data_IF_407971146107
#
_entry.id   IF_407971146107
#
_cell.length_a   1.000
_cell.length_b   1.000
_cell.length_c   1.000
_cell.angle_alpha   90.00
_cell.angle_beta   90.00
_cell.angle_gamma   90.00
#
_symmetry.space_group_name_H-M   'P 1'
#
loop_
_entity.id
_entity.type
_entity.pdbx_description
1 polymer ?
#
# COMPACT_ATOMS: atom_id res chain seq x y z
N UNK A 1 -0.04 -36.70 -30.28
CA UNK A 1 1.65 -37.44 -30.12
C UNK A 1 2.58 -36.82 -30.44
N UNK A 2 3.87 -37.00 -30.15
CA UNK A 2 5.06 -36.30 -30.56
C UNK A 2 5.35 -36.39 -32.32
N UNK A 3 5.73 -35.76 -33.28
CA UNK A 3 5.77 -35.73 -34.66
C UNK A 3 7.53 -36.41 -35.19
N UNK A 4 6.85 -37.60 -35.71
CA UNK A 4 8.21 -38.71 -35.68
C UNK A 4 9.66 -37.97 -36.43
N UNK A 5 10.51 -37.92 -36.19
CA UNK A 5 11.99 -37.78 -36.95
C UNK A 5 12.12 -36.26 -36.89
N UNK A 6 11.99 -35.48 -35.87
CA UNK A 6 12.30 -34.19 -35.67
C UNK A 6 13.81 -34.16 -35.34
N UNK A 7 14.59 -33.07 -35.63
CA UNK A 7 15.75 -32.95 -35.24
C UNK A 7 15.68 -31.77 -34.50
N UNK A 8 16.20 -31.96 -32.86
CA UNK A 8 16.21 -30.91 -32.33
C UNK A 8 17.89 -30.18 -31.89
N UNK A 9 18.31 -29.19 -32.38
CA UNK A 9 19.76 -28.78 -32.01
C UNK A 9 19.73 -28.34 -30.59
N UNK A 10 20.70 -29.04 -29.62
CA UNK A 10 21.34 -28.97 -29.09
C UNK A 10 22.89 -28.61 -28.90
N UNK A 11 23.12 -27.77 -27.77
CA UNK A 11 24.54 -27.32 -27.35
C UNK A 11 25.28 -28.25 -26.24
N UNK A 12 26.54 -28.59 -26.65
CA UNK A 12 27.28 -29.05 -25.61
C UNK A 12 27.68 -28.03 -24.44
N UNK A 13 27.59 -28.63 -23.06
CA UNK A 13 28.08 -28.26 -22.24
C UNK A 13 27.95 -29.20 -20.84
N UNK A 14 28.88 -28.40 -20.17
CA UNK A 14 29.54 -29.36 -18.71
C UNK A 14 28.79 -30.15 -18.21
N UNK A 15 26.97 -29.81 -18.59
CA UNK A 15 26.19 -30.68 -17.23
C UNK A 15 25.28 -31.58 -17.93
N UNK A 16 25.00 -31.82 -19.65
CA UNK A 16 24.84 -32.26 -20.22
C UNK A 16 25.63 -33.51 -21.22
N UNK A 17 26.45 -32.97 -20.71
CA UNK A 17 27.37 -33.79 -21.85
C UNK A 17 27.50 -35.67 -21.21
N UNK A 18 27.66 -35.76 -19.90
CA UNK A 18 27.00 -37.06 -19.64
C UNK A 18 25.82 -37.97 -20.08
N UNK A 19 25.04 -37.10 -20.07
CA UNK A 19 23.41 -37.39 -20.90
C UNK A 19 23.98 -38.05 -21.43
N UNK A 20 24.24 -37.56 -22.59
CA UNK A 20 24.38 -37.84 -23.97
C UNK A 20 25.27 -38.63 -24.50
N UNK A 21 26.51 -38.32 -23.96
CA UNK A 21 27.37 -40.12 -24.05
C UNK A 21 26.24 -40.73 -23.42
N UNK A 22 25.95 -41.05 -22.64
CA UNK A 22 25.63 -42.40 -22.27
C UNK A 22 24.16 -42.62 -23.49
N UNK A 23 23.77 -42.03 -23.83
CA UNK A 23 22.87 -41.96 -25.14
C UNK A 23 23.51 -42.23 -26.48
N UNK A 24 24.83 -42.67 -26.63
CA UNK A 24 25.58 -42.85 -27.91
C UNK A 24 25.87 -41.32 -28.35
N UNK A 25 25.94 -40.60 -28.31
CA UNK A 25 26.11 -39.19 -28.85
C UNK A 25 27.92 -38.68 -28.73
N UNK A 26 28.46 -38.46 -29.82
CA UNK A 26 30.00 -38.55 -29.60
C UNK A 26 30.38 -36.74 -29.36
N UNK A 27 30.76 -36.55 -27.70
CA UNK A 27 31.15 -35.42 -27.89
C UNK A 27 32.27 -34.57 -28.66
N UNK A 28 31.99 -33.08 -28.86
CA UNK A 28 33.36 -33.25 -30.11
C UNK A 28 33.99 -31.43 -28.84
N UNK A 29 33.33 -30.34 -29.01
CA UNK A 29 33.81 -29.36 -28.16
C UNK A 29 32.77 -28.37 -27.21
N UNK A 30 32.88 -27.80 -26.21
CA UNK A 30 31.77 -27.53 -25.28
C UNK A 30 31.49 -26.62 -26.63
N UNK A 31 29.69 -26.36 -26.50
CA UNK A 31 29.21 -25.32 -27.08
C UNK A 31 28.90 -25.69 -28.67
N UNK A 32 29.25 -26.95 -29.03
CA UNK A 32 29.17 -27.01 -30.42
C UNK A 32 27.98 -27.46 -30.62
N UNK A 33 27.18 -26.98 -31.44
CA UNK A 33 25.87 -27.77 -31.62
C UNK A 33 25.93 -29.14 -32.41
N UNK A 34 24.82 -30.41 -31.68
CA UNK A 34 24.51 -31.13 -32.33
C UNK A 34 23.22 -31.54 -32.37
N UNK A 35 22.93 -32.72 -33.24
CA UNK A 35 21.51 -33.14 -33.18
C UNK A 35 21.13 -34.17 -32.58
N UNK A 36 19.95 -34.00 -31.71
CA UNK A 36 19.42 -35.23 -31.22
C UNK A 36 17.70 -35.11 -31.71
N UNK A 37 17.29 -36.37 -30.97
CA UNK A 37 16.15 -37.01 -31.31
C UNK A 37 15.36 -36.53 -30.22
N UNK A 38 14.05 -36.09 -29.63
CA UNK A 38 13.30 -35.35 -28.97
C UNK A 38 13.40 -36.60 -27.78
N UNK A 39 12.93 -37.83 -28.26
CA UNK A 39 12.97 -38.63 -27.04
C UNK A 39 14.75 -38.66 -26.24
N UNK A 40 15.60 -38.50 -26.63
CA UNK A 40 16.71 -38.72 -25.73
C UNK A 40 16.83 -36.92 -24.88
N UNK A 41 15.80 -36.09 -25.36
CA UNK A 41 15.76 -34.68 -23.73
C UNK A 41 16.01 -35.49 -22.96
N UNK A 42 16.44 -34.84 -21.92
CA UNK A 42 15.69 -34.92 -20.33
C UNK A 42 14.57 -34.60 -20.21
N UNK A 43 13.50 -35.43 -19.10
CA UNK A 43 12.27 -34.68 -19.23
C UNK A 43 12.05 -33.33 -18.57
N UNK A 44 13.18 -32.96 -18.30
CA UNK A 44 12.79 -31.33 -17.83
C UNK A 44 13.40 -30.26 -18.72
N UNK A 45 13.54 -31.03 -20.11
CA UNK A 45 14.28 -30.11 -21.25
C UNK A 45 12.98 -28.86 -21.49
N UNK A 46 13.90 -28.14 -21.47
CA UNK A 46 12.96 -26.58 -22.13
C UNK A 46 13.41 -26.68 -24.06
N UNK A 47 13.60 -27.32 -24.79
CA UNK A 47 13.51 -27.66 -25.89
C UNK A 47 12.16 -27.85 -26.30
N UNK A 48 11.96 -26.78 -27.73
CA UNK A 48 11.06 -27.10 -28.03
C UNK A 48 10.73 -27.86 -28.83
N UNK A 49 9.68 -28.49 -29.39
CA UNK A 49 9.19 -30.27 -29.51
C UNK A 49 7.96 -29.77 -30.07
N UNK A 50 7.80 -30.33 -31.47
CA UNK A 50 6.19 -30.38 -32.12
C UNK A 50 5.77 -31.38 -32.29
N UNK A 51 4.16 -30.83 -31.89
CA UNK A 51 3.66 -32.44 -31.33
C UNK A 51 1.91 -32.18 -31.53
N UNK A 52 1.50 -33.02 -32.02
CA UNK A 52 0.05 -32.97 -33.03
C UNK A 52 -1.29 -33.80 -31.41
N UNK A 53 -2.09 -32.75 -31.66
CA UNK A 53 -3.00 -32.90 -30.41
C UNK A 53 -3.97 -33.76 -31.04
N UNK A 54 -4.09 -35.56 -29.36
CA UNK A 54 -4.79 -36.79 -30.85
C UNK A 54 -5.93 -37.24 -30.47
N UNK A 55 -6.59 -35.60 -30.07
CA UNK A 55 -8.44 -35.31 -30.58
C UNK A 55 -8.60 -34.47 -31.47
N UNK A 56 -7.62 -33.17 -32.25
CA UNK A 56 -8.12 -32.38 -32.92
C UNK A 56 -7.51 -32.47 -34.10
N UNK A 57 -6.23 -33.24 -34.29
CA UNK A 57 -5.29 -33.32 -34.50
C UNK A 57 -4.39 -32.27 -35.69
N UNK A 58 -4.43 -31.00 -34.89
CA UNK A 58 -3.57 -29.56 -34.68
C UNK A 58 -2.02 -29.61 -34.27
N UNK A 59 -1.09 -29.19 -34.75
CA UNK A 59 -0.15 -29.29 -34.76
C UNK A 59 0.13 -28.09 -33.30
N UNK A 60 1.16 -28.12 -32.67
CA UNK A 60 1.53 -27.21 -32.03
C UNK A 60 2.94 -27.63 -32.04
N UNK A 61 3.64 -26.13 -31.08
CA UNK A 61 5.09 -26.37 -30.28
C UNK A 61 5.05 -26.11 -29.05
N UNK A 62 5.66 -26.86 -28.03
CA UNK A 62 5.59 -26.38 -26.80
C UNK A 62 7.41 -26.98 -26.10
N UNK A 63 7.71 -26.68 -24.88
CA UNK A 63 8.87 -27.30 -24.18
C UNK A 63 8.05 -28.92 -24.44
N UNK A 64 9.49 -29.51 -24.43
CA UNK A 64 9.30 -31.11 -24.27
C UNK A 64 8.70 -31.69 -22.93
N UNK A 65 9.43 -30.91 -21.78
CA UNK A 65 8.49 -31.06 -20.34
C UNK A 65 7.21 -30.76 -20.32
N UNK A 66 6.95 -29.76 -20.91
CA UNK A 66 5.36 -29.58 -20.98
C UNK A 66 4.59 -30.86 -21.61
N UNK A 67 4.95 -31.04 -22.73
CA UNK A 67 4.25 -32.25 -23.37
C UNK A 67 4.68 -33.75 -22.51
N UNK A 68 5.29 -33.75 -21.73
CA UNK A 68 5.84 -35.16 -21.04
C UNK A 68 4.65 -34.59 -19.67
N UNK A 69 4.52 -33.63 -19.04
CA UNK A 69 3.34 -33.57 -18.39
C UNK A 69 2.15 -33.71 -18.53
N UNK A 70 1.97 -33.53 -19.65
CA UNK A 70 0.24 -33.65 -20.26
C UNK A 70 0.02 -34.98 -20.81
N UNK A 71 0.95 -35.89 -21.14
CA UNK A 71 0.84 -37.18 -21.58
C UNK A 71 0.55 -37.71 -20.12
N UNK A 72 1.45 -37.63 -19.36
CA UNK A 72 1.77 -38.65 -18.24
C UNK A 72 0.26 -38.41 -17.06
N UNK A 73 -0.37 -36.84 -17.17
CA UNK A 73 -1.83 -36.84 -16.51
C UNK A 73 -2.80 -37.83 -17.29
N UNK A 74 -3.05 -37.97 -18.84
CA UNK A 74 -3.88 -38.24 -19.90
C UNK A 74 -3.44 -39.94 -20.40
N UNK A 75 -3.15 -40.65 -19.91
CA UNK A 75 -3.05 -42.08 -20.54
C UNK A 75 -2.20 -41.94 -21.70
N UNK A 76 -0.50 -41.15 -21.82
CA UNK A 76 0.14 -41.33 -22.90
C UNK A 76 -0.76 -40.51 -23.92
N UNK A 77 -1.83 -39.94 -23.86
CA UNK A 77 -2.41 -38.79 -25.24
C UNK A 77 -2.09 -37.49 -24.75
N UNK A 78 -1.78 -36.80 -26.08
CA UNK A 78 -1.65 -35.26 -25.47
C UNK A 78 -2.90 -34.88 -25.79
N UNK A 79 -3.12 -33.82 -25.67
CA UNK A 79 -4.61 -32.76 -25.69
C UNK A 79 -3.75 -31.32 -25.78
N UNK A 80 -4.28 -30.56 -27.10
CA UNK A 80 -4.34 -29.33 -26.85
C UNK A 80 -5.12 -28.71 -25.70
N UNK A 81 -4.89 -27.31 -25.45
CA UNK A 81 -5.45 -26.20 -24.26
C UNK A 81 -7.27 -26.69 -24.64
N UNK A 82 -7.02 -26.01 -25.74
CA UNK A 82 -8.46 -25.98 -25.98
C UNK A 82 -9.38 -27.80 -26.24
N UNK A 83 -8.88 -28.40 -26.48
CA UNK A 83 -9.42 -29.93 -26.12
C UNK A 83 -9.62 -30.19 -24.58
N UNK A 84 -8.50 -29.98 -23.82
CA UNK A 84 -8.42 -30.17 -22.45
C UNK A 84 -9.50 -29.53 -22.04
N UNK A 85 -9.94 -28.05 -22.29
CA UNK A 85 -11.09 -27.25 -21.50
C UNK A 85 -12.59 -27.89 -22.06
N UNK A 86 -12.91 -28.54 -23.40
CA UNK A 86 -13.81 -28.82 -23.82
C UNK A 86 -13.80 -30.56 -23.25
N UNK A 87 -13.23 -30.95 -22.54
CA UNK A 87 -13.40 -32.12 -21.49
C UNK A 87 -14.00 -31.74 -20.13
N UNK A 88 -13.61 -30.61 -19.44
CA UNK A 88 -14.05 -29.33 -18.42
C UNK A 88 -15.49 -29.07 -18.80
N UNK A 89 -15.50 -28.47 -19.44
CA UNK A 89 -17.05 -28.30 -19.58
C UNK A 89 -17.96 -28.89 -19.91
N UNK A 90 -17.96 -30.41 -20.42
CA UNK A 90 -18.51 -31.09 -20.66
C UNK A 90 -18.93 -31.87 -19.28
N UNK A 91 -18.01 -32.26 -18.38
CA UNK A 91 -18.22 -32.38 -16.85
C UNK A 91 -18.59 -31.48 -16.02
N UNK A 92 -18.43 -29.85 -16.17
CA UNK A 92 -19.46 -28.88 -15.53
C UNK A 92 -20.96 -29.05 -16.15
N UNK A 93 -21.08 -29.26 -16.90
CA UNK A 93 -22.86 -29.34 -17.55
C UNK A 93 -23.14 -30.73 -16.94
N UNK A 94 -22.47 -31.60 -16.70
CA UNK A 94 -23.51 -32.49 -15.74
C UNK A 94 -23.76 -32.48 -14.17
N UNK A 95 -22.50 -31.90 -13.91
CA UNK A 95 -22.63 -31.15 -12.64
C UNK A 95 -23.66 -29.94 -12.04
N UNK A 96 -23.55 -29.59 -13.21
CA UNK A 96 -24.77 -28.08 -12.92
C UNK A 96 -26.46 -28.26 -12.13
N UNK A 97 -26.86 -29.33 -13.14
CA UNK A 97 -27.77 -30.24 -13.42
C UNK A 97 -28.53 -30.77 -11.40
N UNK A 98 -27.44 -30.68 -10.65
CA UNK A 98 -27.86 -31.73 -9.38
C UNK A 98 -27.76 -30.68 -8.24
N UNK A 99 -27.32 -29.59 -8.60
CA UNK A 99 -27.70 -28.01 -7.65
C UNK A 99 -28.68 -27.29 -7.20
N UNK A 100 -29.63 -27.33 -8.00
CA UNK A 100 -30.81 -26.06 -8.11
C UNK A 100 -31.23 -26.75 -6.77
N UNK A 101 -30.96 -25.66 -6.07
CA UNK A 101 -31.93 -25.58 -4.78
C UNK A 101 -33.74 -25.53 -5.75
N UNK A 102 -34.41 -25.95 -4.57
CA UNK A 102 -35.94 -25.23 -4.79
C UNK A 102 -36.34 -24.37 -4.33
N UNK A 103 -37.19 -23.80 -4.46
CA UNK A 103 -37.84 -22.65 -3.94
C UNK A 103 -37.89 -22.19 -2.99
N UNK A 104 -38.54 -23.37 -1.85
CA UNK A 104 -38.49 -23.30 -0.34
C UNK A 104 -37.25 -23.91 0.36
N UNK A 105 -36.16 -24.52 0.24
CA UNK A 105 -35.30 -24.00 0.33
C UNK A 105 -34.39 -22.88 0.34
N UNK A 106 -34.83 -22.13 -0.53
CA UNK A 106 -34.31 -20.71 -0.88
C UNK A 106 -35.17 -19.94 0.18
N UNK A 107 -36.35 -19.82 0.94
CA UNK A 107 -37.06 -19.43 1.26
C UNK A 107 -36.62 -19.38 2.68
N UNK A 108 -36.18 -20.64 3.25
CA UNK A 108 -36.04 -21.52 4.71
C UNK A 108 -34.53 -21.11 4.87
N UNK A 109 -33.37 -20.30 3.90
CA UNK A 109 -31.90 -20.27 4.36
C UNK A 109 -32.08 -19.02 4.40
N UNK A 110 -33.33 -18.12 3.60
CA UNK A 110 -33.13 -16.57 4.06
C UNK A 110 -33.85 -16.55 4.82
N UNK A 111 -34.87 -17.05 5.17
CA UNK A 111 -35.26 -17.01 6.64
C UNK A 111 -35.03 -17.09 7.71
N UNK A 112 -34.00 -18.33 7.84
CA UNK A 112 -33.50 -18.93 9.06
C UNK A 112 -32.35 -17.54 9.58
N UNK A 113 -32.36 -16.45 8.52
CA UNK A 113 -31.14 -14.99 8.61
C UNK A 113 -31.44 -14.60 9.24
N UNK A 114 -31.09 -13.49 9.99
CA UNK A 114 -31.51 -12.28 10.56
C UNK A 114 -32.61 -11.87 10.57
N UNK A 115 -33.85 -12.93 10.89
CA UNK A 115 -34.96 -13.06 11.04
C UNK A 115 -35.77 -12.23 9.60
N UNK A 116 -34.96 -12.56 8.63
CA UNK A 116 -35.45 -12.26 6.94
C UNK A 116 -36.91 -12.54 6.46
N UNK A 117 -37.33 -12.12 5.32
CA UNK A 117 -38.20 -12.52 4.71
C UNK A 117 -38.18 -12.04 3.16
N UNK A 118 -37.90 -13.16 2.32
CA UNK A 118 -37.99 -13.27 0.95
C UNK A 118 -39.62 -12.60 0.59
N UNK A 119 -38.66 -11.73 -0.64
CA UNK A 119 -40.09 -10.87 -1.17
C UNK A 119 -40.36 -10.95 -2.62
N UNK A 120 -39.48 -11.71 -3.26
CA UNK A 120 -39.73 -12.30 -4.71
C UNK A 120 -39.00 -13.77 -4.42
N UNK A 121 -39.67 -14.59 -4.20
CA UNK A 121 -39.20 -16.06 -4.54
C UNK A 121 -39.31 -16.56 -6.16
N UNK A 122 -40.52 -15.65 -6.91
CA UNK A 122 -40.53 -16.57 -8.24
C UNK A 122 -39.27 -16.07 -9.14
N UNK A 123 -38.64 -14.83 -8.68
CA UNK A 123 -37.38 -14.37 -9.71
C UNK A 123 -35.91 -15.55 -9.11
N UNK A 124 -36.53 -16.69 -8.05
CA UNK A 124 -34.75 -17.48 -8.17
C UNK A 124 -34.93 -18.15 -9.47
N UNK A 125 -33.88 -17.85 -10.16
CA UNK A 125 -33.39 -18.99 -10.96
C UNK A 125 -32.63 -20.23 -10.86
N UNK A 126 -31.29 -19.83 -10.26
CA UNK A 126 -30.63 -20.67 -9.74
C UNK A 126 -29.14 -20.06 -8.81
N UNK A 127 -28.40 -20.61 -8.54
CA UNK A 127 -27.12 -20.41 -7.54
C UNK A 127 -26.51 -18.96 -8.00
N UNK A 128 -26.86 -18.43 -8.79
CA UNK A 128 -25.80 -17.32 -9.13
C UNK A 128 -26.80 -16.06 -9.27
N UNK A 129 -28.20 -16.04 -9.15
CA UNK A 129 -29.20 -15.45 -8.67
C UNK A 129 -28.83 -14.32 -7.76
N UNK A 130 -29.14 -12.64 -8.40
CA UNK A 130 -28.27 -12.05 -7.57
C UNK A 130 -28.81 -10.63 -6.99
N UNK A 131 -30.24 -10.82 -7.86
CA UNK A 131 -31.41 -9.70 -7.28
C UNK A 131 -32.48 -10.33 -6.56
N UNK A 132 -32.50 -10.81 -5.74
CA UNK A 132 -33.31 -11.21 -4.34
C UNK A 132 -33.53 -10.31 -3.55
N UNK A 133 -34.62 -9.69 -3.09
CA UNK A 133 -35.52 -8.80 -2.57
C UNK A 133 -35.54 -9.26 -1.22
N UNK A 134 -35.28 -8.52 -0.24
CA UNK A 134 -35.03 -9.51 1.19
C UNK A 134 -35.67 -8.04 2.38
N UNK A 135 -36.52 -8.22 2.91
CA UNK A 135 -36.85 -7.55 4.00
C UNK A 135 -35.97 -8.01 5.00
N UNK A 136 -35.10 -6.92 5.55
CA UNK A 136 -34.12 -7.18 6.85
C UNK A 136 -34.44 -7.49 8.00
N UNK A 137 -34.81 -8.44 8.80
CA UNK A 137 -35.20 -8.44 9.73
C UNK A 137 -34.84 -7.32 11.27
N UNK A 138 -34.09 -7.42 11.17
CA UNK A 138 -33.58 -6.13 11.60
C UNK A 138 -33.64 -5.01 11.76
N UNK A 139 -33.85 -4.22 10.48
CA UNK A 139 -34.16 -2.78 10.41
C UNK A 139 -35.61 -2.48 9.48
N UNK A 140 -36.33 -3.62 9.15
CA UNK A 140 -37.37 -3.25 8.10
C UNK A 140 -36.52 -3.02 6.21
N UNK A 141 -35.48 -2.91 6.28
CA UNK A 141 -35.73 -1.95 4.87
C UNK A 141 -35.56 -3.06 4.03
N UNK A 142 -35.89 -2.92 2.67
CA UNK A 142 -36.06 -3.82 1.47
C UNK A 142 -34.55 -3.81 0.88
N UNK A 143 -33.81 -4.96 0.49
CA UNK A 143 -32.12 -4.79 -0.23
C UNK A 143 -32.83 -5.67 -0.78
N UNK A 144 -31.77 -5.61 -2.18
CA UNK A 144 -31.01 -6.82 -2.86
C UNK A 144 -29.68 -7.43 -2.38
N UNK A 145 -29.83 -8.68 -2.64
CA UNK A 145 -28.90 -9.75 -2.09
C UNK A 145 -28.74 -10.83 -3.38
N UNK A 146 -27.86 -11.46 -3.11
CA UNK A 146 -27.66 -13.34 -4.10
C UNK A 146 -27.74 -14.60 -2.36
N UNK A 147 -28.28 -15.65 -2.68
CA UNK A 147 -28.15 -16.90 -1.72
C UNK A 147 -26.30 -16.74 -1.14
N UNK A 148 -26.07 -16.45 -2.38
CA UNK A 148 -24.09 -16.50 -1.48
C UNK A 148 -23.67 -15.63 -0.88
N UNK A 149 -24.50 -14.46 -1.00
CA UNK A 149 -24.12 -13.46 0.17
C UNK A 149 -24.80 -13.72 1.79
N UNK A 150 -26.31 -13.78 1.72
CA UNK A 150 -27.00 -14.33 2.55
C UNK A 150 -25.84 -15.57 3.51
N UNK A 151 -25.20 -16.88 2.96
CA UNK A 151 -25.13 -17.74 3.31
C UNK A 151 -23.64 -17.74 3.84
N UNK A 152 -22.94 -16.46 3.39
CA UNK A 152 -21.45 -16.35 3.47
C UNK A 152 -21.13 -14.97 4.82
N UNK A 153 -22.64 -14.25 4.96
CA UNK A 153 -22.52 -13.41 5.84
C UNK A 153 -23.57 -13.55 7.15
N UNK A 154 -23.62 -12.67 8.13
CA UNK A 154 -25.18 -12.69 9.20
C UNK A 154 -26.13 -12.62 8.27
N UNK A 155 -26.43 -12.29 6.90
CA UNK A 155 -27.85 -11.99 6.75
C UNK A 155 -28.29 -10.60 6.79
N UNK A 156 -27.49 -10.28 7.49
CA UNK A 156 -27.86 -8.34 7.41
C UNK A 156 -27.75 -7.43 6.02
N UNK A 157 -29.00 -6.62 6.04
CA UNK A 157 -28.57 -5.37 5.22
C UNK A 157 -27.41 -4.34 5.30
N UNK A 158 -26.68 -4.18 4.25
CA UNK A 158 -25.50 -3.17 4.79
C UNK A 158 -25.12 -2.23 5.54
N UNK A 159 -26.17 -1.70 6.00
CA UNK A 159 -26.87 -0.47 6.88
C UNK A 159 -26.15 -1.15 8.30
N UNK A 160 -27.23 -2.45 8.41
CA UNK A 160 -27.29 -2.91 9.54
C UNK A 160 -25.48 -3.59 9.97
N UNK A 161 -25.10 -3.96 9.23
CA UNK A 161 -24.27 -4.85 9.01
C UNK A 161 -22.80 -3.78 9.16
N UNK A 162 -22.98 -2.14 8.80
CA UNK A 162 -21.66 -1.47 8.59
C UNK A 162 -22.21 -1.16 10.28
N UNK A 163 -23.20 -0.93 10.63
CA UNK A 163 -23.46 -0.30 11.98
C UNK A 163 -22.56 -1.05 12.93
N UNK A 164 -23.03 -2.35 12.90
CA UNK A 164 -22.68 -3.56 14.07
C UNK A 164 -21.04 -3.77 13.46
N UNK A 165 -20.45 -3.39 12.92
CA UNK A 165 -19.38 -3.08 12.58
C UNK A 165 -18.61 -2.31 13.36
N UNK A 166 -19.32 -0.86 12.95
CA UNK A 166 -18.66 0.34 13.14
C UNK A 166 -18.59 0.04 15.02
N UNK A 167 -20.16 -0.34 15.87
CA UNK A 167 -20.11 -0.60 17.11
C UNK A 167 -18.84 -1.51 17.71
N UNK A 168 -18.75 -2.56 17.21
CA UNK A 168 -17.20 -3.11 17.76
C UNK A 168 -15.99 -2.67 17.52
N UNK A 169 -16.06 -1.76 16.75
CA UNK A 169 -15.02 -1.49 16.34
C UNK A 169 -14.50 0.15 17.25
N UNK A 170 -15.48 0.62 17.79
CA UNK A 170 -15.91 1.78 18.10
C UNK A 170 -14.75 1.89 19.58
N UNK A 171 -13.91 2.89 20.26
CA UNK A 171 -13.06 2.54 21.07
C UNK A 171 -13.99 3.23 22.56
N UNK A 172 -13.22 2.71 23.16
CA UNK A 172 -13.99 3.19 24.75
C UNK A 172 -13.44 4.90 24.81
N UNK A 173 -14.31 5.24 25.69
CA UNK A 173 -14.12 7.04 26.14
C UNK A 173 -12.94 6.99 26.54
N UNK A 174 -12.42 5.97 27.54
CA UNK A 174 -10.95 5.91 28.14
C UNK A 174 -9.84 5.57 27.50
N UNK A 175 -10.05 5.08 26.33
CA UNK A 175 -9.01 4.77 25.41
C UNK A 175 -8.76 5.94 24.59
N UNK A 176 -9.79 6.77 24.24
CA UNK A 176 -9.97 7.82 23.69
C UNK A 176 -9.04 9.29 24.27
N UNK A 177 -9.20 9.30 25.68
CA UNK A 177 -8.81 10.27 26.14
C UNK A 177 -7.30 9.68 26.74
N UNK A 178 -6.68 8.41 27.27
CA UNK A 178 -5.57 7.78 26.96
C UNK A 178 -4.72 8.27 25.86
N UNK A 179 -5.41 8.02 24.84
CA UNK A 179 -4.04 8.44 23.32
C UNK A 179 -4.19 10.18 23.35
N UNK A 180 -5.43 10.83 23.79
CA UNK A 180 -4.91 12.21 23.39
C UNK A 180 -4.04 13.09 24.18
N UNK A 181 -4.16 12.67 25.63
CA UNK A 181 -3.47 12.94 26.89
C UNK A 181 -2.05 12.69 26.51
N UNK A 182 -1.86 11.51 25.54
CA UNK A 182 -0.67 10.93 25.23
C UNK A 182 0.28 12.20 24.43
N UNK A 183 0.22 12.89 24.11
CA UNK A 183 0.28 13.71 22.43
C UNK A 183 0.46 15.11 22.93
N UNK A 184 1.17 16.03 22.61
CA UNK A 184 1.79 17.37 23.08
C UNK A 184 1.12 17.74 24.45
N UNK A 185 1.22 17.23 25.56
CA UNK A 185 0.40 17.56 26.81
C UNK A 185 -0.46 17.80 26.75
N UNK A 186 -1.59 17.80 25.58
CA UNK A 186 -2.84 17.85 25.49
C UNK A 186 -4.04 17.43 26.45
N UNK A 187 -5.04 17.39 26.88
CA UNK A 187 -6.00 17.10 27.54
C UNK A 187 -7.11 17.38 26.85
N UNK A 188 -8.03 15.95 26.54
CA UNK A 188 -9.58 15.57 26.67
C UNK A 188 -10.34 16.15 27.54
N UNK A 189 -11.53 17.16 27.58
CA UNK A 189 -12.14 17.97 28.49
C UNK A 189 -13.37 17.23 28.67
N UNK A 190 -14.07 16.85 27.54
CA UNK A 190 -15.34 15.78 27.25
C UNK A 190 -14.48 14.04 26.91
N UNK A 191 -14.83 13.31 27.51
CA UNK A 191 -14.35 12.52 27.53
C UNK A 191 -15.67 11.43 27.20
N UNK A 192 -16.73 11.59 28.27
CA UNK A 192 -17.96 10.81 27.92
C UNK A 192 -18.48 11.20 26.88
N UNK A 193 -18.65 12.40 25.94
CA UNK A 193 -19.12 13.05 24.89
C UNK A 193 -19.30 11.97 23.83
N UNK A 194 -17.68 11.04 23.67
CA UNK A 194 -17.22 10.67 22.62
C UNK A 194 -18.55 9.63 22.21
N UNK A 195 -18.64 9.94 20.36
CA UNK A 195 -19.53 9.37 19.74
C UNK A 195 -19.47 8.05 18.77
N UNK A 196 -18.33 8.50 18.24
CA UNK A 196 -17.15 7.62 17.34
C UNK A 196 -16.36 8.47 16.58
N UNK A 197 -15.70 7.58 15.35
CA UNK A 197 -14.55 8.82 14.96
C UNK A 197 -14.48 9.92 14.23
N UNK A 198 -16.03 10.04 13.66
CA UNK A 198 -16.20 10.94 12.71
C UNK A 198 -17.12 11.89 13.22
N UNK A 199 -17.59 12.37 14.37
CA UNK A 199 -18.10 13.18 15.05
C UNK A 199 -17.31 14.15 15.39
N UNK A 200 -17.09 15.59 14.76
CA UNK A 200 -16.49 16.42 15.40
C UNK A 200 -16.82 17.03 17.25
N UNK A 201 -16.87 16.16 18.24
CA UNK A 201 -17.09 16.81 19.12
C UNK A 201 -16.12 16.67 20.69
N UNK A 202 -15.18 15.96 20.24
CA UNK A 202 -13.94 16.45 21.14
C UNK A 202 -13.45 17.29 21.38
N UNK A 203 -13.41 17.88 22.72
CA UNK A 203 -12.96 19.19 23.11
C UNK A 203 -11.26 19.03 24.06
N UNK A 204 -10.46 19.47 23.39
CA UNK A 204 -9.45 19.39 23.61
C UNK A 204 -8.52 20.37 24.00
N UNK A 205 -7.73 20.65 25.40
CA UNK A 205 -7.11 21.81 25.73
C UNK A 205 -5.83 21.26 25.28
N UNK A 206 -5.73 22.46 23.83
CA UNK A 206 -4.12 22.41 23.94
C UNK A 206 -3.01 22.26 25.18
N UNK A 207 -1.91 21.80 24.77
CA UNK A 207 -0.68 21.57 25.63
C UNK A 207 0.29 22.73 25.35
N UNK A 208 0.60 23.56 24.89
CA UNK A 208 1.08 24.36 24.36
C UNK A 208 1.12 25.87 24.57
N UNK A 209 -0.58 25.99 24.02
CA UNK A 209 -1.12 27.50 24.31
C UNK A 209 -2.56 27.16 25.67
N UNK A 210 -2.33 26.29 25.75
CA UNK A 210 -3.90 26.16 27.16
C UNK A 210 -5.40 26.63 26.27
N UNK A 211 -5.41 27.06 24.36
CA UNK A 211 -6.40 27.25 24.02
C UNK A 211 -7.38 25.80 23.63
N UNK A 212 -8.66 25.93 23.89
CA UNK A 212 -9.59 24.95 23.55
C UNK A 212 -10.06 24.73 22.56
N UNK A 213 -9.96 23.42 21.63
CA UNK A 213 -9.91 23.39 20.12
C UNK A 213 -11.22 22.11 20.12
N UNK A 214 -12.44 22.19 18.82
CA UNK A 214 -13.18 20.95 18.72
C UNK A 214 -12.42 20.22 17.17
N UNK A 215 -12.42 19.00 17.46
CA UNK A 215 -11.92 18.12 16.50
C UNK A 215 -12.71 16.63 16.25
N UNK A 216 -12.49 15.76 15.48
CA UNK A 216 -12.83 14.50 15.56
C UNK A 216 -11.91 13.48 15.65
N UNK A 217 -12.09 12.10 16.36
CA UNK A 217 -10.68 11.19 16.79
C UNK A 217 -10.06 10.99 15.19
N UNK A 218 -10.52 10.76 13.83
CA UNK A 218 -9.87 10.26 13.34
C UNK A 218 -9.03 11.14 12.55
N UNK A 219 -9.16 12.59 12.31
CA UNK A 219 -8.61 14.01 12.49
C UNK A 219 -7.16 14.37 13.35
N UNK A 220 -7.21 13.76 14.33
CA UNK A 220 -6.53 13.85 15.32
C UNK A 220 -5.04 12.48 15.39
N UNK A 221 -5.81 11.23 15.16
CA UNK A 221 -5.26 10.32 15.00
C UNK A 221 -4.18 10.31 13.75
N UNK A 222 -4.60 11.16 12.67
CA UNK A 222 -4.17 11.18 11.40
C UNK A 222 -2.78 12.51 11.06
N UNK A 223 -3.01 12.69 12.89
CA UNK A 223 -2.08 14.37 12.79
C UNK A 223 -2.29 15.37 12.27
N UNK A 224 -3.77 15.41 11.35
CA UNK A 224 -3.79 16.82 11.15
C UNK A 224 -4.57 17.90 11.84
N UNK A 225 -4.71 17.85 13.05
CA UNK A 225 -5.65 18.10 14.41
C UNK A 225 -5.19 18.19 15.33
N UNK A 226 -4.09 17.78 15.92
CA UNK A 226 -3.27 17.82 16.91
C UNK A 226 -2.76 19.23 18.02
N UNK A 227 -2.84 19.91 17.38
CA UNK A 227 -2.55 21.38 18.01
C UNK A 227 -3.81 22.57 17.50
N UNK A 228 -4.33 23.68 18.09
CA UNK A 228 -5.28 24.70 18.02
C UNK A 228 -4.75 25.25 16.63
N UNK A 229 -5.79 25.85 15.92
CA UNK A 229 -5.37 26.48 14.82
C UNK A 229 -3.95 27.54 14.92
N UNK A 230 -4.40 27.97 16.24
CA UNK A 230 -3.07 29.59 16.84
C UNK A 230 -1.65 28.64 16.64
N UNK A 231 -1.94 27.74 17.08
CA UNK A 231 -0.35 26.89 17.55
C UNK A 231 -0.08 26.36 15.98
N UNK A 232 -0.90 25.35 15.42
CA UNK A 232 -0.70 24.67 13.59
C UNK A 232 0.04 25.92 12.77
N UNK A 233 -0.54 27.10 12.88
CA UNK A 233 0.32 28.20 11.64
C UNK A 233 1.27 28.64 12.42
N UNK A 234 2.04 28.99 13.79
CA UNK A 234 2.99 29.47 14.32
C UNK A 234 4.13 28.97 13.13
N UNK A 235 4.69 27.67 13.29
CA UNK A 235 5.35 27.10 13.31
C UNK A 235 4.88 25.82 11.86
N UNK A 236 5.64 25.88 10.67
CA UNK A 236 5.32 24.76 9.80
C UNK A 236 5.94 23.42 10.31
N UNK A 237 5.36 21.78 9.85
CA UNK A 237 5.33 20.80 9.94
C UNK A 237 6.77 20.69 9.82
N UNK A 238 7.71 20.83 8.81
CA UNK A 238 8.86 20.68 8.55
C UNK A 238 9.90 21.18 9.46
N UNK A 239 9.49 23.10 10.29
CA UNK A 239 10.19 23.32 11.50
C UNK A 239 10.26 23.23 12.46
N UNK A 240 9.31 22.51 12.90
CA UNK A 240 8.77 21.59 14.06
C UNK A 240 9.46 20.52 14.24
N UNK A 241 9.32 19.52 13.11
CA UNK A 241 10.55 18.59 13.06
C UNK A 241 11.75 18.66 13.42
N UNK A 242 12.69 19.71 12.98
CA UNK A 242 13.65 20.12 13.35
C UNK A 242 13.80 20.85 14.41
N UNK A 243 12.89 21.79 15.08
CA UNK A 243 12.77 22.01 16.57
C UNK A 243 12.93 20.29 17.65
N UNK A 244 12.10 19.60 17.66
CA UNK A 244 11.85 18.48 18.42
C UNK A 244 13.33 17.63 18.28
N UNK A 245 13.35 17.45 17.06
CA UNK A 245 15.07 16.39 17.27
C UNK A 245 16.29 17.24 17.70
N UNK A 246 16.30 18.67 17.58
CA UNK A 246 17.32 19.41 17.56
C UNK A 246 17.16 19.15 19.76
N UNK A 247 15.97 19.14 20.04
CA UNK A 247 15.90 19.64 21.33
C UNK A 247 15.69 18.16 22.46
N UNK A 248 15.61 16.49 21.65
CA UNK A 248 16.16 15.59 21.95
C UNK A 248 17.44 15.64 21.76
N UNK A 249 18.19 15.84 21.32
CA UNK A 249 19.47 16.09 21.46
C UNK A 249 19.86 17.28 21.91
N UNK A 250 19.29 17.59 22.81
CA UNK A 250 19.87 18.98 23.63
C UNK A 250 20.35 19.87 22.97
N UNK A 251 20.29 20.18 21.68
CA UNK A 251 21.23 20.65 21.19
C UNK A 251 20.11 22.39 21.08
N UNK A 252 21.30 23.27 21.69
CA UNK A 252 21.00 24.92 21.94
C UNK A 252 20.52 25.42 20.40
N UNK A 253 19.43 25.95 20.03
CA UNK A 253 19.42 26.73 18.92
C UNK A 253 18.87 28.24 19.06
N UNK A 254 18.74 29.04 18.32
CA UNK A 254 17.84 30.05 17.89
C UNK A 254 16.93 30.27 17.14
N UNK A 255 15.69 30.11 17.12
CA UNK A 255 14.88 29.67 16.03
C UNK A 255 14.73 31.50 15.21
N UNK A 256 14.35 31.78 13.88
CA UNK A 256 14.01 32.49 13.27
C UNK A 256 15.37 33.66 13.30
N UNK A 257 16.55 33.29 13.48
CA UNK A 257 17.61 34.18 13.93
C UNK A 257 17.80 35.22 12.45
N UNK A 258 18.07 36.20 12.84
CA UNK A 258 18.38 37.27 12.17
C UNK A 258 20.28 37.81 12.38
N UNK A 259 21.08 37.62 11.66
CA UNK A 259 22.25 38.18 11.64
C UNK A 259 22.33 39.98 11.15
N UNK A 260 22.79 40.82 12.47
CA UNK A 260 22.21 42.01 11.78
C UNK A 260 23.11 42.69 10.41
N UNK A 261 24.55 41.79 9.87
CA UNK A 261 24.88 41.87 8.94
C UNK A 261 24.87 41.31 7.75
N UNK A 262 23.83 40.34 7.23
CA UNK A 262 23.26 39.51 6.17
C UNK A 262 21.67 40.45 5.89
N UNK A 263 21.79 41.55 5.56
CA UNK A 263 21.01 42.17 4.85
C UNK A 263 20.53 41.85 3.43
N UNK A 264 18.81 41.74 3.53
CA UNK A 264 18.50 42.06 1.99
C UNK A 264 18.21 43.72 2.10
N UNK A 265 16.88 43.70 1.54
CA UNK A 265 16.46 45.27 0.82
C UNK A 265 16.37 46.28 1.78
N UNK A 266 15.07 45.85 3.00
CA UNK A 266 15.06 47.04 4.25
C UNK A 266 15.38 46.35 5.43
N UNK A 267 15.70 44.75 5.40
CA UNK A 267 15.82 44.62 6.92
C UNK A 267 16.72 43.02 7.09
N UNK A 268 17.71 42.82 8.03
CA UNK A 268 18.27 41.51 8.12
C UNK A 268 17.39 39.99 7.62
N UNK A 269 17.92 39.46 6.80
CA UNK A 269 17.31 38.13 6.45
C UNK A 269 16.83 36.78 7.51
N UNK A 270 16.29 36.37 7.50
CA UNK A 270 15.71 35.54 8.84
C UNK A 270 16.78 34.21 8.08
N UNK A 271 16.74 33.23 9.08
CA UNK A 271 17.56 31.83 8.83
C UNK A 271 16.64 31.28 9.95
N UNK A 272 15.98 29.67 9.49
CA UNK A 272 14.84 29.12 10.46
C UNK A 272 15.89 28.73 12.19
N UNK A 273 16.80 28.38 11.80
CA UNK A 273 17.54 27.92 13.28
C UNK A 273 18.99 28.25 12.85
N UNK A 274 19.42 29.05 13.46
CA UNK A 274 20.86 28.91 14.02
C UNK A 274 21.45 28.22 15.44
N UNK A 275 22.26 27.47 14.72
CA UNK A 275 22.90 26.36 16.14
C UNK A 275 24.62 27.29 16.08
N UNK A 276 24.78 28.13 17.09
CA UNK A 276 25.94 28.70 17.46
C UNK A 276 27.00 27.70 17.49
N UNK A 277 27.15 27.09 18.74
CA UNK A 277 27.88 25.99 19.25
C UNK A 277 28.66 25.40 18.16
N UNK A 278 27.42 25.01 16.77
CA UNK A 278 28.44 24.18 15.89
C UNK A 278 28.63 25.13 14.22
N UNK A 279 28.59 26.18 14.53
CA UNK A 279 28.44 27.26 13.41
C UNK A 279 28.01 26.86 12.16
N UNK A 280 26.55 26.68 12.58
CA UNK A 280 25.51 25.65 11.45
C UNK A 280 24.02 26.35 11.46
N UNK A 281 23.52 26.52 10.51
CA UNK A 281 22.24 27.15 9.90
C UNK A 281 21.73 25.84 9.07
N UNK A 282 20.29 25.63 10.16
CA UNK A 282 19.40 24.60 9.27
C UNK A 282 17.75 25.62 8.42
N UNK A 283 17.92 25.29 7.23
CA UNK A 283 17.06 26.16 6.55
C UNK A 283 16.00 24.80 5.65
N UNK A 284 14.47 25.19 5.99
CA UNK A 284 13.16 24.49 6.13
C UNK A 284 12.59 25.03 4.65
N UNK A 285 13.27 24.82 3.18
CA UNK A 285 12.62 25.25 2.29
C UNK A 285 11.75 24.43 1.46
N UNK A 286 10.49 25.23 1.19
CA UNK A 286 8.95 24.96 1.06
C UNK A 286 9.16 25.35 -0.94
N UNK A 287 8.26 25.05 -1.42
CA UNK A 287 7.88 25.17 -2.82
C UNK A 287 8.39 26.22 -3.36
N UNK A 288 7.72 27.40 -2.74
CA UNK A 288 8.28 28.64 -3.03
C UNK A 288 9.67 29.28 -3.18
N UNK A 289 10.75 28.80 -2.75
CA UNK A 289 12.07 28.78 -2.62
C UNK A 289 12.30 28.06 -3.99
N UNK A 290 11.94 26.93 -4.66
CA UNK A 290 11.82 26.59 -6.15
C UNK A 290 10.70 26.59 -7.38
N UNK A 291 10.09 27.06 -7.38
CA UNK A 291 8.43 27.12 -7.92
C UNK A 291 8.08 28.59 -7.82
N UNK A 292 7.03 29.84 -9.04
CA UNK A 292 6.36 30.43 -8.52
C UNK A 292 5.36 30.05 -8.26
N UNK A 293 5.04 30.16 -7.10
CA UNK A 293 3.86 30.15 -6.07
C UNK A 293 2.89 31.11 -5.81
N UNK A 294 3.72 32.51 -5.66
CA UNK A 294 3.19 33.21 -5.20
C UNK A 294 3.23 34.81 -6.55
N UNK A 295 3.71 34.49 -7.94
CA UNK A 295 3.90 35.22 -8.55
C UNK A 295 5.54 35.58 -8.91
N UNK A 296 6.20 35.74 -10.22
CA UNK A 296 7.31 36.02 -10.39
C UNK A 296 8.27 36.87 -9.93
N UNK A 297 7.53 37.89 -9.73
CA UNK A 297 8.27 38.97 -8.84
C UNK A 297 8.77 38.61 -7.22
N UNK A 298 7.54 37.73 -7.06
CA UNK A 298 7.98 36.99 -5.72
C UNK A 298 9.43 36.07 -5.42
N UNK A 299 9.23 35.08 -6.62
CA UNK A 299 10.20 34.35 -6.72
C UNK A 299 11.30 34.35 -7.14
N UNK A 300 11.85 35.31 -7.84
CA UNK A 300 12.95 36.26 -8.05
C UNK A 300 13.68 36.85 -6.63
N UNK A 301 12.56 37.35 -6.23
CA UNK A 301 12.77 38.17 -4.74
C UNK A 301 13.32 36.63 -4.21
N UNK A 302 12.49 35.46 -3.77
CA UNK A 302 13.45 34.83 -2.94
C UNK A 302 14.68 34.27 -3.26
N UNK A 303 14.87 34.23 -4.54
CA UNK A 303 16.20 33.55 -5.19
C UNK A 303 16.83 34.30 -4.89
N UNK A 304 16.63 35.85 -4.83
CA UNK A 304 17.86 36.82 -4.55
C UNK A 304 18.48 36.75 -3.28
N UNK A 305 17.49 36.42 -2.19
CA UNK A 305 17.71 36.60 -0.60
C UNK A 305 18.39 35.34 -0.63
N UNK A 306 17.94 34.25 -1.17
CA UNK A 306 18.67 32.80 -0.74
C UNK A 306 20.16 32.94 -1.39
N UNK A 307 20.53 33.89 -2.54
CA UNK A 307 21.83 33.96 -3.41
C UNK A 307 22.40 35.12 -2.05
N UNK A 308 21.92 35.91 -1.57
CA UNK A 308 23.08 36.31 -0.27
C UNK A 308 23.12 35.47 0.72
N UNK A 309 22.00 34.92 1.29
CA UNK A 309 22.29 33.72 2.20
C UNK A 309 23.37 32.90 1.96
N UNK A 310 23.60 32.31 0.81
CA UNK A 310 24.53 31.63 0.34
C UNK A 310 25.88 31.81 0.67
N UNK A 311 25.88 32.95 -0.19
CA UNK A 311 27.61 34.03 0.05
C UNK A 311 27.92 34.56 1.58
N UNK A 312 26.56 34.79 2.12
CA UNK A 312 26.80 35.41 3.64
C UNK A 312 27.31 34.19 4.46
N UNK A 313 26.83 32.94 4.48
CA UNK A 313 27.18 31.74 4.83
C UNK A 313 28.49 31.09 4.44
N UNK A 314 29.11 31.34 2.92
CA UNK A 314 30.22 31.11 2.86
C UNK A 314 31.31 31.67 3.16
N UNK A 315 30.95 33.27 3.12
CA UNK A 315 32.04 34.35 3.70
C UNK A 315 32.43 34.39 5.23
N UNK A 316 31.68 33.73 6.16
CA UNK A 316 31.37 33.47 7.65
C UNK A 316 32.21 32.29 8.00
N UNK A 317 32.51 31.23 6.47
CA UNK A 317 32.60 29.53 6.99
C UNK A 317 31.42 29.30 8.22
N UNK A 318 30.55 29.58 7.33
CA UNK A 318 29.24 28.79 8.42
C UNK A 318 28.50 28.07 7.45
N UNK A 319 28.36 26.39 8.02
CA UNK A 319 28.06 25.63 7.48
C UNK A 319 26.44 26.12 7.26
N UNK A 320 25.67 25.27 6.07
CA UNK A 320 24.23 25.85 5.37
C UNK A 320 23.91 24.73 5.44
N UNK A 321 22.48 24.07 5.87
CA UNK A 321 22.07 23.14 5.39
C UNK A 321 20.59 23.39 5.23
N UNK A 322 20.25 23.18 3.44
CA UNK A 322 19.34 23.19 3.20
C UNK A 322 18.46 22.10 2.87
N UNK A 323 17.39 22.13 3.57
CA UNK A 323 16.36 20.97 3.38
C UNK A 323 15.03 21.42 2.23
N UNK A 324 15.33 20.96 1.25
CA UNK A 324 14.19 21.06 0.51
C UNK A 324 12.63 20.11 1.01
N UNK A 325 11.94 21.08 -0.24
CA UNK A 325 10.18 20.11 0.30
C UNK A 325 10.23 18.64 0.15
N UNK A 326 10.86 18.40 -0.85
CA UNK A 326 10.87 17.04 -1.29
C UNK A 326 11.25 15.88 -0.42
N UNK A 327 12.38 16.71 0.34
CA UNK A 327 13.13 15.78 1.42
C UNK A 327 12.50 15.76 2.99
N UNK A 328 11.17 16.40 3.12
CA UNK A 328 10.83 16.47 4.59
C UNK A 328 10.40 15.46 5.17
N UNK A 329 10.28 14.27 4.30
CA UNK A 329 9.92 13.02 4.96
C UNK A 329 11.58 12.39 5.76
N UNK A 330 12.71 12.54 4.98
CA UNK A 330 13.62 12.44 5.39
C UNK A 330 14.63 13.37 6.30
N UNK A 331 14.10 14.32 6.79
CA UNK A 331 14.98 15.66 7.88
C UNK A 331 15.50 15.00 9.03
N UNK A 332 14.76 13.91 9.29
CA UNK A 332 15.45 13.14 10.67
C UNK A 332 17.34 12.14 10.16
N UNK A 333 16.41 11.36 9.40
CA UNK A 333 17.93 11.07 8.62
C UNK A 333 19.30 12.22 8.28
N UNK A 334 18.42 13.30 7.56
CA UNK A 334 19.45 14.29 6.98
C UNK A 334 20.53 15.03 8.32
N UNK A 335 19.62 15.57 9.52
CA UNK A 335 19.84 15.82 10.29
C UNK A 335 21.24 15.52 11.10
N UNK A 336 20.48 14.02 11.47
CA UNK A 336 21.63 13.14 11.81
C UNK A 336 22.63 12.84 11.18
N UNK A 337 22.96 12.34 9.65
CA UNK A 337 23.87 12.86 8.95
C UNK A 337 24.62 14.25 9.00
N UNK A 338 24.39 15.13 8.61
CA UNK A 338 24.90 16.14 8.79
C UNK A 338 25.29 17.01 9.80
N UNK A 339 24.48 16.84 10.98
CA UNK A 339 25.19 16.94 12.41
C UNK A 339 25.73 16.09 13.38
N UNK A 340 26.24 15.24 12.39
CA UNK A 340 26.65 14.04 13.12
C UNK A 340 26.10 12.92 14.47
N UNK A 341 24.91 13.15 14.61
CA UNK A 341 24.06 12.49 15.75
C UNK A 341 23.95 10.95 16.03
N UNK A 342 24.04 10.58 17.13
CA UNK A 342 23.71 9.22 17.35
C UNK A 342 21.90 8.76 16.56
N UNK A 343 22.03 7.89 15.96
CA UNK A 343 20.69 7.15 15.22
C UNK A 343 19.66 7.14 16.73
N UNK A 344 18.59 7.50 16.08
CA UNK A 344 17.37 7.42 17.08
C UNK A 344 17.21 5.78 16.93
N UNK A 345 17.04 4.75 18.28
CA UNK A 345 16.71 3.51 18.39
C UNK A 345 15.67 3.58 17.95
N UNK A 346 14.78 2.11 17.30
CA UNK A 346 13.58 2.52 16.86
C UNK A 346 12.67 2.68 18.17
N UNK A 347 12.85 1.88 19.02
CA UNK A 347 11.78 2.76 19.93
C UNK A 347 11.54 3.70 20.38
N UNK A 348 12.56 4.66 20.20
CA UNK A 348 12.66 6.12 20.80
C UNK A 348 12.36 7.34 19.38
N UNK A 349 11.97 6.40 18.19
CA UNK A 349 11.38 7.50 17.32
C UNK A 349 10.30 8.61 17.54
N UNK A 350 10.49 9.59 17.73
CA UNK A 350 9.35 11.12 17.52
C UNK A 350 8.39 10.15 17.15
N UNK A 351 7.29 10.48 17.79
CA UNK A 351 5.81 8.93 17.12
C UNK A 351 5.25 9.99 16.22
N UNK A 352 6.11 9.62 15.22
CA UNK A 352 5.18 10.10 13.78
C UNK A 352 4.67 8.90 13.74
N UNK A 353 3.27 8.85 13.84
CA UNK A 353 2.79 7.36 12.92
C UNK A 353 2.43 7.71 11.29
N UNK A 354 2.99 7.17 10.69
CA UNK A 354 3.03 6.96 9.43
C UNK A 354 1.48 6.34 8.42
N UNK A 355 1.20 7.26 7.55
CA UNK A 355 0.06 6.94 6.59
C UNK A 355 -0.04 5.87 6.95
N UNK A 356 -1.10 4.66 7.70
CA UNK A 356 -1.04 3.40 6.86
C UNK A 356 -2.41 3.83 5.56
N UNK A 357 -1.16 3.27 4.71
CA UNK A 357 -2.17 2.66 2.89
C UNK A 357 -2.65 2.11 3.37
N UNK A 358 -4.08 3.21 2.87
CA UNK A 358 -5.42 2.02 2.73
C UNK A 358 -5.29 1.67 1.76
N UNK A 359 -5.44 0.00 1.19
CA UNK A 359 -5.07 -0.62 0.41
C UNK A 359 -6.71 -0.92 -0.44
#
# INVERSE_FOLDING_TARGET
MLVEKQKIEVRWNGSNRKWYEEKGYKFTKIRDGFIVKPEDLPDYSHHKVEVICDFCNRQYILEYRDYLKNIKRNNKKFHCFICGNRKHIKNINHSTSKNKLSVDEVIKRIESKNKNKLLNPEDYKNQNTSNLKVLCGSCGSEFLTSLSSIKNGDGACLKCANKKTSEKQKLSSEEVKRRIDAVNNNKLLNPKDYRDNHTPNLKIKCGDCGEIYVTTLANYEYNQKIRCDKCSQRISVPERKVMELLNFYSINYKYNYRFSDCKGKNRALPFDFWIEDLNTIIETDGRHHYHSVWGEEHFQRTKLYDGIKDKYCKNKNIQLIRIPYWEFDNIEDILIKKLNLKPLNQNKKIKYIPKKKIA
#
